data_IF_604806304761
#
_entry.id   IF_604806304761
#
_cell.length_a   1.000
_cell.length_b   1.000
_cell.length_c   1.000
_cell.angle_alpha   90.00
_cell.angle_beta   90.00
_cell.angle_gamma   90.00
#
_symmetry.space_group_name_H-M   'P 1'
#
loop_
_entity.id
_entity.type
_entity.pdbx_description
1 polymer ?
#
# COMPACT_ATOMS: atom_id res chain seq x y z
N UNK A 1 -27.08 -34.04 52.23
CA UNK A 1 -25.82 -34.70 50.79
C UNK A 1 -26.02 -33.94 49.55
N UNK A 2 -25.29 -32.49 49.38
CA UNK A 2 -25.20 -32.00 48.64
C UNK A 2 -23.71 -32.06 47.59
N UNK A 3 -23.62 -32.49 46.02
CA UNK A 3 -22.77 -32.70 45.57
C UNK A 3 -21.99 -31.17 45.59
N UNK A 4 -20.72 -30.96 45.98
CA UNK A 4 -19.90 -30.10 45.39
C UNK A 4 -19.77 -30.08 43.67
N UNK A 5 -20.60 -28.95 43.04
CA UNK A 5 -20.17 -28.54 41.72
C UNK A 5 -18.58 -28.45 41.49
N UNK A 6 -18.38 -29.52 40.01
CA UNK A 6 -16.90 -28.97 39.52
C UNK A 6 -16.84 -27.23 38.88
N UNK A 7 -16.58 -26.58 40.06
CA UNK A 7 -15.61 -25.59 39.31
C UNK A 7 -14.65 -25.13 38.76
N UNK A 8 -14.09 -24.77 37.47
CA UNK A 8 -13.30 -24.89 36.87
C UNK A 8 -12.49 -23.85 36.98
N UNK A 9 -11.14 -23.79 37.32
CA UNK A 9 -10.38 -22.94 38.33
C UNK A 9 -10.03 -22.00 36.87
N UNK A 10 -9.95 -20.21 37.73
CA UNK A 10 -9.76 -19.29 36.66
C UNK A 10 -9.06 -19.00 35.46
N UNK A 11 -8.11 -20.09 35.82
CA UNK A 11 -6.74 -20.19 34.86
C UNK A 11 -7.02 -21.20 33.53
N UNK A 12 -7.93 -22.44 34.38
CA UNK A 12 -8.58 -23.28 33.22
C UNK A 12 -9.67 -22.80 32.27
N UNK A 13 -10.26 -21.76 32.79
CA UNK A 13 -11.31 -21.18 31.88
C UNK A 13 -10.24 -20.24 31.06
N UNK A 14 -9.45 -19.59 31.55
CA UNK A 14 -8.70 -18.54 30.79
C UNK A 14 -8.15 -19.38 29.48
N UNK A 15 -7.52 -20.59 30.16
CA UNK A 15 -6.92 -21.55 28.93
C UNK A 15 -7.78 -22.35 27.64
N UNK A 16 -9.15 -22.36 28.19
CA UNK A 16 -9.88 -23.14 27.19
C UNK A 16 -10.60 -22.07 26.57
N UNK A 17 -11.09 -20.63 27.04
CA UNK A 17 -11.52 -19.79 25.99
C UNK A 17 -10.10 -18.97 25.16
N UNK A 18 -8.93 -19.32 25.46
CA UNK A 18 -7.89 -18.94 24.43
C UNK A 18 -7.51 -19.90 23.22
N UNK A 19 -7.82 -21.23 23.48
CA UNK A 19 -8.38 -22.14 22.67
C UNK A 19 -9.45 -22.67 21.95
N UNK A 20 -10.36 -21.77 22.25
CA UNK A 20 -11.65 -21.68 21.85
C UNK A 20 -11.28 -20.41 20.49
N UNK A 21 -10.63 -19.42 21.37
CA UNK A 21 -10.73 -18.40 20.33
C UNK A 21 -9.77 -18.82 19.37
N UNK A 22 -8.87 -19.62 19.60
CA UNK A 22 -7.63 -19.81 18.54
C UNK A 22 -8.44 -20.69 17.29
N UNK A 23 -9.05 -21.75 17.81
CA UNK A 23 -10.24 -22.67 16.65
C UNK A 23 -11.27 -21.94 16.02
N UNK A 24 -11.78 -20.91 16.37
CA UNK A 24 -12.59 -20.11 15.70
C UNK A 24 -11.94 -18.95 14.74
N UNK A 25 -11.07 -18.40 14.97
CA UNK A 25 -10.14 -17.81 14.14
C UNK A 25 -9.31 -18.02 12.89
N UNK A 26 -9.33 -20.07 12.98
CA UNK A 26 -9.39 -20.79 12.04
C UNK A 26 -10.58 -20.99 10.96
N UNK A 27 -11.85 -20.72 11.22
CA UNK A 27 -13.09 -20.35 10.54
C UNK A 27 -13.32 -19.33 9.58
N UNK A 28 -12.77 -18.51 9.58
CA UNK A 28 -12.15 -17.22 8.86
C UNK A 28 -13.11 -16.33 8.79
N UNK A 29 -14.75 -16.13 9.40
CA UNK A 29 -15.35 -15.54 10.24
C UNK A 29 -15.24 -14.24 10.22
N UNK A 30 -14.90 -12.71 9.45
CA UNK A 30 -14.62 -11.53 10.34
C UNK A 30 -16.50 -11.52 11.41
N UNK A 31 -16.04 -10.90 12.00
CA UNK A 31 -17.25 -10.46 13.16
C UNK A 31 -17.16 -8.82 13.15
N UNK A 32 -18.59 -8.23 13.33
CA UNK A 32 -18.58 -6.93 13.23
C UNK A 32 -18.56 -6.79 14.71
N UNK A 33 -18.69 -5.38 15.15
CA UNK A 33 -18.61 -4.54 16.31
C UNK A 33 -19.91 -5.22 17.23
N UNK A 34 -21.04 -5.10 16.13
CA UNK A 34 -22.91 -5.49 16.74
C UNK A 34 -22.94 -6.26 17.20
N UNK A 35 -22.04 -8.15 16.24
CA UNK A 35 -22.01 -9.35 16.98
C UNK A 35 -21.54 -9.55 17.65
N UNK A 36 -20.11 -8.73 18.04
CA UNK A 36 -19.67 -9.04 19.30
C UNK A 36 -19.99 -8.42 20.38
N UNK A 37 -20.78 -8.05 19.95
CA UNK A 37 -21.76 -7.21 21.58
C UNK A 37 -22.94 -7.95 21.62
N UNK A 38 -23.49 -8.80 20.92
CA UNK A 38 -24.76 -9.32 21.00
C UNK A 38 -24.10 -10.78 21.73
N UNK A 39 -22.72 -11.59 20.92
CA UNK A 39 -22.11 -13.01 21.40
C UNK A 39 -21.69 -12.55 23.01
N UNK A 40 -21.38 -11.31 23.17
CA UNK A 40 -21.20 -10.60 24.56
C UNK A 40 -22.18 -10.78 25.69
N UNK A 41 -23.51 -10.27 25.27
CA UNK A 41 -24.49 -10.50 26.02
C UNK A 41 -25.10 -11.90 25.99
N UNK A 42 -25.13 -12.70 25.12
CA UNK A 42 -25.46 -13.89 24.96
C UNK A 42 -24.79 -15.10 26.08
N UNK A 43 -23.14 -14.30 26.06
CA UNK A 43 -22.44 -15.16 27.38
C UNK A 43 -22.67 -14.31 28.44
N UNK A 44 -23.16 -13.58 29.36
CA UNK A 44 -23.80 -12.93 30.30
C UNK A 44 -22.27 -11.74 30.77
N UNK A 45 -21.89 -11.19 29.49
CA UNK A 45 -20.53 -10.68 30.01
C UNK A 45 -21.80 -9.22 29.81
N UNK A 46 -21.24 -8.35 30.83
CA UNK A 46 -21.84 -6.99 31.06
C UNK A 46 -21.47 -5.91 30.39
N UNK A 47 -22.24 -5.30 29.01
CA UNK A 47 -21.63 -4.81 28.60
C UNK A 47 -20.82 -3.40 28.68
N UNK A 48 -20.90 -2.76 29.53
CA UNK A 48 -19.64 -1.82 30.47
C UNK A 48 -17.75 -2.70 30.17
N UNK A 49 -17.99 -3.92 30.16
CA UNK A 49 -16.61 -4.60 30.42
C UNK A 49 -16.56 -4.58 28.69
N UNK A 50 -17.00 -4.96 27.80
CA UNK A 50 -16.55 -4.87 26.71
C UNK A 50 -16.69 -3.80 26.00
N UNK A 51 -17.35 -2.91 26.34
CA UNK A 51 -16.72 -1.30 25.64
C UNK A 51 -15.50 -1.13 26.51
N UNK A 52 -14.74 -1.09 27.79
CA UNK A 52 -13.69 -1.27 28.14
C UNK A 52 -12.58 -2.15 27.28
N UNK A 53 -12.81 -3.31 27.14
CA UNK A 53 -11.96 -4.11 26.10
C UNK A 53 -11.52 -3.15 24.71
N UNK A 54 -12.89 -2.85 24.04
CA UNK A 54 -12.77 -2.58 22.95
C UNK A 54 -12.29 -0.90 23.27
N UNK A 55 -12.41 -0.22 23.75
CA UNK A 55 -11.77 0.89 23.87
C UNK A 55 -9.73 0.63 24.79
N UNK A 56 -9.51 -0.32 25.13
CA UNK A 56 -8.20 -0.39 25.62
C UNK A 56 -7.31 -0.98 24.41
N UNK A 57 -8.15 -2.19 23.35
CA UNK A 57 -7.94 -2.87 22.12
C UNK A 57 -7.57 -1.72 21.37
N UNK A 58 -8.17 -0.22 20.90
CA UNK A 58 -8.22 0.54 20.35
C UNK A 58 -6.85 1.48 20.54
N UNK A 59 -7.00 2.01 22.31
CA UNK A 59 -5.49 2.54 22.13
C UNK A 59 -4.29 2.12 22.01
N UNK A 60 -4.06 0.49 22.52
CA UNK A 60 -2.90 -0.29 21.97
C UNK A 60 -3.05 -0.40 20.51
N UNK A 61 -4.08 -0.40 19.55
CA UNK A 61 -3.62 -0.45 18.37
C UNK A 61 -3.04 0.91 18.08
N UNK A 62 -3.44 2.20 18.28
CA UNK A 62 -2.90 3.24 17.89
C UNK A 62 -1.53 3.62 18.55
N UNK A 63 -0.94 2.79 19.41
CA UNK A 63 0.25 3.04 20.30
C UNK A 63 1.55 2.26 19.63
N UNK A 64 0.74 0.61 18.85
CA UNK A 64 1.49 0.02 18.13
C UNK A 64 2.18 0.41 16.94
N UNK A 65 0.92 0.92 16.37
CA UNK A 65 1.08 1.94 14.97
C UNK A 65 1.88 3.08 15.12
N UNK A 66 2.17 3.86 16.28
CA UNK A 66 2.70 5.28 16.74
C UNK A 66 4.69 4.48 16.93
N UNK A 67 4.02 3.52 17.38
CA UNK A 67 6.26 2.64 18.05
C UNK A 67 6.47 2.32 16.80
N UNK A 68 5.58 1.54 15.93
CA UNK A 68 6.23 0.79 14.32
C UNK A 68 6.66 2.20 13.79
N UNK A 69 6.29 3.52 13.93
CA UNK A 69 6.62 4.67 13.51
C UNK A 69 7.91 4.95 14.10
N UNK A 70 8.42 5.07 15.24
CA UNK A 70 9.60 5.55 15.81
C UNK A 70 10.63 4.62 15.95
N UNK A 71 10.39 2.96 15.36
CA UNK A 71 11.61 2.09 15.20
C UNK A 71 11.95 2.22 14.20
N UNK A 72 12.28 3.08 13.01
CA UNK A 72 12.82 3.68 12.25
C UNK A 72 14.03 4.62 12.33
N UNK A 73 14.32 5.20 13.48
CA UNK A 73 14.82 6.35 13.58
C UNK A 73 16.22 5.86 14.84
N UNK A 74 16.53 4.91 15.22
CA UNK A 74 17.76 4.37 15.78
C UNK A 74 18.60 3.61 15.09
N UNK A 75 19.05 3.83 14.38
CA UNK A 75 20.10 2.92 13.23
C UNK A 75 20.97 4.31 12.70
N UNK A 76 20.74 5.79 12.86
CA UNK A 76 22.39 6.31 12.47
C UNK A 76 22.43 6.90 13.83
N UNK A 77 23.63 6.17 14.19
CA UNK A 77 25.08 7.10 15.20
C UNK A 77 25.79 7.88 14.10
N UNK A 78 25.66 9.37 14.46
CA UNK A 78 26.65 9.99 14.39
C UNK A 78 27.91 10.93 13.58
N UNK A 79 27.83 11.53 13.10
CA UNK A 79 28.93 12.24 12.55
C UNK A 79 28.38 13.89 12.23
N UNK A 80 28.43 14.95 13.43
CA UNK A 80 28.89 16.20 12.62
C UNK A 80 28.07 17.52 13.65
N UNK A 81 27.98 17.77 14.83
CA UNK A 81 27.86 18.69 15.23
C UNK A 81 28.80 19.83 14.97
N UNK A 82 28.03 20.88 14.41
CA UNK A 82 28.34 22.21 13.97
C UNK A 82 27.87 23.48 13.98
N UNK A 83 27.67 24.80 14.73
CA UNK A 83 26.57 26.15 14.50
C UNK A 83 27.38 26.62 13.68
N UNK A 84 26.30 27.45 12.58
CA UNK A 84 26.85 28.79 12.31
C UNK A 84 25.45 29.68 11.19
N UNK A 85 24.91 30.75 11.88
CA UNK A 85 24.31 31.29 11.82
C UNK A 85 24.65 31.87 9.72
N UNK A 86 23.36 32.29 9.14
CA UNK A 86 23.70 33.10 8.07
C UNK A 86 21.62 33.14 7.91
N UNK A 87 21.18 34.10 7.19
CA UNK A 87 21.11 35.88 7.64
C UNK A 87 21.11 35.69 5.95
N UNK A 88 19.90 36.06 5.66
CA UNK A 88 19.15 36.79 4.64
C UNK A 88 20.08 37.29 3.60
N UNK A 89 20.63 36.86 2.66
CA UNK A 89 20.70 37.27 0.97
C UNK A 89 20.34 36.12 -0.01
N UNK A 90 19.29 36.64 -0.38
CA UNK A 90 18.70 36.55 -2.30
C UNK A 90 17.50 37.02 -2.33
N UNK A 91 16.75 37.98 -1.77
CA UNK A 91 15.45 38.02 -2.19
C UNK A 91 15.08 39.60 -2.64
N UNK A 92 16.36 39.88 -3.36
CA UNK A 92 16.60 41.14 -3.98
C UNK A 92 16.90 41.46 -4.92
N UNK A 93 16.30 40.77 -6.46
CA UNK A 93 16.39 41.48 -7.59
C UNK A 93 15.37 41.75 -8.46
N UNK A 94 13.75 41.63 -8.00
CA UNK A 94 12.61 41.39 -8.83
C UNK A 94 11.65 42.64 -8.58
N UNK A 95 12.30 44.09 -7.79
CA UNK A 95 11.15 44.91 -7.87
C UNK A 95 11.96 45.94 -7.58
N UNK A 96 12.68 46.70 -8.53
CA UNK A 96 13.07 47.59 -9.53
C UNK A 96 12.39 47.89 -11.13
N UNK A 97 11.35 48.14 -10.93
CA UNK A 97 10.18 48.26 -11.63
C UNK A 97 9.11 48.63 -11.59
N UNK A 98 8.65 49.73 -10.67
CA UNK A 98 8.41 51.22 -11.28
C UNK A 98 8.67 52.29 -10.38
N UNK A 99 9.44 53.32 -11.25
CA UNK A 99 9.55 54.31 -11.10
C UNK A 99 8.59 54.81 -10.42
N UNK A 100 9.06 56.09 -9.51
CA UNK A 100 8.55 57.83 -9.38
C UNK A 100 6.97 57.66 -8.83
N UNK A 101 7.03 58.24 -7.43
CA UNK A 101 7.55 60.07 -7.04
C UNK A 101 6.97 60.10 -5.92
N UNK A 102 7.57 60.47 -5.16
CA UNK A 102 7.55 62.33 -3.86
C UNK A 102 5.59 62.18 -3.45
N UNK A 103 6.04 62.13 -2.23
CA UNK A 103 6.24 63.19 -1.11
C UNK A 103 4.95 62.67 -0.24
N UNK A 104 5.68 63.27 1.26
CA UNK A 104 4.99 63.31 2.66
C UNK A 104 3.94 64.12 2.45
N UNK A 105 3.52 63.89 4.03
CA UNK A 105 3.47 63.57 4.86
C UNK A 105 1.91 63.05 5.85
N UNK A 106 2.14 61.80 6.30
CA UNK A 106 1.40 61.72 7.80
C UNK A 106 0.44 62.37 8.07
N UNK A 107 -1.31 61.83 8.61
CA UNK A 107 -2.36 62.08 8.88
C UNK A 107 -3.19 61.04 9.97
N UNK A 108 -3.38 61.01 11.06
CA UNK A 108 -4.23 60.24 12.32
C UNK A 108 -4.25 58.45 12.30
N UNK A 109 -3.72 58.28 13.54
CA UNK A 109 -4.11 56.93 14.27
C UNK A 109 -5.97 57.21 14.46
N UNK A 110 -6.89 56.77 13.63
CA UNK A 110 -8.12 56.41 14.00
C UNK A 110 -8.62 55.32 13.29
N UNK A 111 -9.43 54.16 14.30
CA UNK A 111 -10.11 53.28 13.26
C UNK A 111 -9.64 52.05 12.28
N UNK A 112 -9.61 50.79 13.05
CA UNK A 112 -9.85 49.74 12.52
C UNK A 112 -9.52 48.24 13.55
N UNK A 113 -10.22 48.83 14.91
CA UNK A 113 -10.87 47.84 15.30
C UNK A 113 -12.03 46.91 15.03
N UNK A 114 -11.74 45.39 14.76
CA UNK A 114 -12.26 44.66 13.89
C UNK A 114 -12.39 44.20 12.48
N UNK A 115 -11.34 43.16 11.98
CA UNK A 115 -11.55 42.43 11.44
C UNK A 115 -10.66 41.51 11.20
N UNK A 116 -10.41 39.81 11.56
CA UNK A 116 -9.74 38.90 10.68
C UNK A 116 -8.41 38.70 11.34
N UNK A 117 -8.39 37.99 12.30
CA UNK A 117 -7.33 37.01 12.77
C UNK A 117 -6.99 36.28 11.24
N UNK A 118 -6.04 36.25 10.83
CA UNK A 118 -5.55 35.71 9.39
C UNK A 118 -5.08 34.38 10.68
N UNK A 119 -5.35 32.92 9.42
CA UNK A 119 -4.31 31.53 10.31
C UNK A 119 -3.53 31.98 10.29
N UNK A 120 -2.56 31.06 11.13
CA UNK A 120 -1.53 31.34 10.69
C UNK A 120 -0.87 30.33 9.77
N UNK A 121 0.14 30.78 9.02
CA UNK A 121 0.64 30.26 7.24
C UNK A 121 0.74 28.77 8.40
N UNK A 122 0.01 27.88 7.99
CA UNK A 122 0.95 26.53 8.03
C UNK A 122 2.22 26.28 7.36
N UNK A 123 3.40 25.62 7.86
CA UNK A 123 4.46 25.04 7.00
C UNK A 123 4.35 24.16 5.85
N UNK A 124 4.33 24.05 4.82
CA UNK A 124 4.29 23.32 4.01
C UNK A 124 4.32 21.83 4.32
N UNK A 125 3.05 21.24 3.98
CA UNK A 125 3.62 19.68 4.06
C UNK A 125 4.31 19.44 2.81
N UNK A 126 5.26 18.57 3.11
CA UNK A 126 6.32 18.05 2.76
C UNK A 126 5.67 16.61 2.25
N UNK A 127 4.73 16.76 0.80
CA UNK A 127 3.95 16.28 0.28
C UNK A 127 5.54 15.13 -0.45
N UNK A 128 6.03 14.14 0.36
CA UNK A 128 7.17 13.01 -0.22
C UNK A 128 6.07 12.98 -1.61
N UNK A 129 6.05 13.33 -2.53
CA UNK A 129 5.73 13.12 -4.33
C UNK A 129 6.81 13.23 -5.20
N UNK A 130 7.01 12.27 -5.99
CA UNK A 130 7.93 12.29 -7.05
C UNK A 130 6.91 12.32 -8.60
N UNK A 131 7.54 13.22 -9.37
CA UNK A 131 7.21 13.62 -10.63
C UNK A 131 7.87 12.35 -11.56
N UNK A 132 7.07 11.54 -12.33
CA UNK A 132 7.73 10.59 -13.73
C UNK A 132 7.08 10.75 -14.60
N UNK A 133 7.79 10.07 -15.87
CA UNK A 133 7.10 10.12 -17.28
C UNK A 133 7.60 8.54 -17.76
N UNK A 134 6.23 8.60 -18.51
CA UNK A 134 6.66 7.24 -19.43
C UNK A 134 5.94 7.24 -20.71
N UNK A 135 6.02 5.80 -21.39
CA UNK A 135 4.92 5.39 -22.61
C UNK A 135 4.74 4.53 -21.80
N UNK A 136 3.42 4.27 -21.49
CA UNK A 136 2.57 2.84 -21.33
C UNK A 136 2.60 1.42 -22.75
N UNK A 137 3.71 0.54 -21.57
CA UNK A 137 3.67 -0.84 -22.05
C UNK A 137 2.40 -1.36 -22.29
N UNK A 138 2.02 -1.85 -20.87
CA UNK A 138 0.44 -2.72 -20.93
C UNK A 138 -0.04 -2.09 -19.22
N UNK A 139 -1.23 -2.88 -19.06
CA UNK A 139 -1.69 -2.66 -18.15
C UNK A 139 -1.15 -3.74 -17.26
N UNK A 140 -1.01 -3.63 -15.79
CA UNK A 140 -1.11 -3.90 -14.82
C UNK A 140 -2.03 -4.67 -14.11
N UNK A 141 -2.86 -6.05 -13.84
CA UNK A 141 -4.13 -6.55 -13.69
C UNK A 141 -4.23 -7.28 -12.23
N UNK A 142 -5.16 -6.66 -11.35
CA UNK A 142 -5.49 -7.47 -10.06
C UNK A 142 -5.85 -9.19 -10.56
N UNK A 143 -6.25 -9.85 -9.54
CA UNK A 143 -6.50 -11.32 -9.71
C UNK A 143 -7.73 -11.62 -10.24
N UNK A 144 -8.96 -10.13 -10.11
CA UNK A 144 -9.99 -10.56 -10.78
C UNK A 144 -10.54 -9.81 -12.14
N UNK A 145 -8.90 -9.35 -12.81
CA UNK A 145 -8.51 -9.06 -14.46
C UNK A 145 -9.07 -7.70 -14.54
N UNK A 146 -9.64 -6.68 -13.48
CA UNK A 146 -8.92 -5.79 -12.92
C UNK A 146 -7.74 -4.67 -13.46
N UNK A 147 -7.91 -3.65 -14.02
CA UNK A 147 -6.69 -2.95 -14.65
C UNK A 147 -6.44 -1.63 -12.88
N UNK A 148 -5.22 -2.52 -12.36
CA UNK A 148 -4.99 -1.31 -11.08
C UNK A 148 -3.65 -1.09 -11.09
N UNK A 149 -3.07 -1.29 -12.14
CA UNK A 149 -1.88 -0.42 -12.67
C UNK A 149 -1.24 -0.15 -13.97
N UNK A 150 -0.02 0.15 -14.18
CA UNK A 150 0.56 0.76 -15.29
C UNK A 150 1.57 0.30 -15.24
N UNK A 151 2.54 -1.12 -16.61
CA UNK A 151 3.58 -1.27 -16.71
C UNK A 151 4.00 0.06 -17.95
N UNK A 152 5.29 0.65 -17.63
CA UNK A 152 5.81 1.72 -18.47
C UNK A 152 6.62 1.13 -19.25
N UNK A 153 7.30 1.59 -20.69
CA UNK A 153 8.33 1.24 -21.09
C UNK A 153 10.13 1.27 -20.35
N UNK A 154 10.29 1.97 -19.64
CA UNK A 154 11.06 1.92 -19.02
C UNK A 154 10.98 1.48 -17.66
N UNK A 155 10.21 0.27 -17.35
CA UNK A 155 10.26 -0.43 -16.54
C UNK A 155 9.70 -0.14 -15.07
N UNK A 156 9.23 1.31 -15.36
CA UNK A 156 8.49 1.99 -14.22
C UNK A 156 6.87 1.25 -13.75
N UNK A 157 6.33 0.75 -12.64
CA UNK A 157 5.39 -0.10 -12.43
C UNK A 157 4.76 1.21 -11.56
N UNK A 158 3.39 1.41 -12.02
CA UNK A 158 2.51 2.80 -12.22
C UNK A 158 0.75 2.08 -11.17
N UNK A 159 1.54 2.35 -10.42
CA UNK A 159 -0.02 1.64 -9.17
C UNK A 159 -0.99 2.57 -8.94
N UNK A 160 -2.10 2.27 -9.05
CA UNK A 160 -3.55 3.10 -8.81
C UNK A 160 -4.52 2.51 -7.65
N UNK A 161 -5.65 3.20 -7.41
CA UNK A 161 -6.66 2.18 -6.44
C UNK A 161 -7.39 1.72 -7.57
N UNK A 162 -7.91 1.05 -7.19
CA UNK A 162 -8.77 -0.36 -7.88
C UNK A 162 -10.42 0.96 -8.60
N UNK A 163 -10.20 1.44 -7.50
CA UNK A 163 -11.81 2.57 -8.11
C UNK A 163 -11.62 3.57 -9.82
N UNK A 164 -10.40 3.93 -9.86
CA UNK A 164 -10.02 4.57 -10.95
C UNK A 164 -9.84 3.78 -12.36
N UNK A 165 -10.00 2.39 -12.04
CA UNK A 165 -9.52 1.42 -13.12
C UNK A 165 -10.59 1.56 -14.33
N UNK A 166 -12.03 2.44 -14.59
CA UNK A 166 -12.91 2.25 -15.43
C UNK A 166 -12.88 3.45 -16.54
N UNK A 167 -12.33 4.83 -15.12
CA UNK A 167 -11.81 6.09 -15.81
C UNK A 167 -10.59 5.52 -16.64
N UNK A 168 -9.80 5.36 -15.89
CA UNK A 168 -8.08 5.05 -15.95
C UNK A 168 -8.02 4.88 -17.82
N UNK A 169 -8.92 3.54 -17.64
CA UNK A 169 -8.77 2.67 -19.02
C UNK A 169 -9.79 3.06 -20.17
N UNK A 170 -10.86 4.39 -20.17
CA UNK A 170 -11.19 5.06 -20.89
C UNK A 170 -10.29 5.86 -21.72
N UNK A 171 -9.20 6.49 -21.39
CA UNK A 171 -8.34 7.58 -21.66
C UNK A 171 -6.81 7.28 -21.18
N UNK A 172 -6.46 6.53 -21.06
CA UNK A 172 -4.97 5.71 -21.08
C UNK A 172 -5.02 4.51 -21.67
N UNK A 173 -4.29 4.11 -22.99
CA UNK A 173 -3.69 3.07 -23.43
C UNK A 173 -2.69 2.73 -23.39
N UNK A 174 -2.40 1.13 -23.58
CA UNK A 174 -0.80 1.17 -24.34
C UNK A 174 -0.29 1.91 -24.97
N UNK A 175 0.64 2.34 -25.34
CA UNK A 175 1.14 3.52 -26.16
C UNK A 175 0.74 5.02 -25.77
N UNK A 176 -0.25 5.39 -24.86
CA UNK A 176 -0.37 6.46 -24.37
C UNK A 176 1.06 7.46 -23.54
N UNK A 177 1.82 8.19 -24.02
CA UNK A 177 2.51 9.16 -22.88
C UNK A 177 1.96 9.95 -21.71
N UNK A 178 1.93 8.97 -20.93
CA UNK A 178 1.80 10.03 -19.36
C UNK A 178 3.16 10.30 -18.70
N UNK A 179 2.27 11.42 -18.10
CA UNK A 179 3.08 11.97 -16.65
C UNK A 179 2.48 11.75 -15.14
N UNK A 180 3.38 10.88 -14.79
CA UNK A 180 2.69 10.64 -13.34
C UNK A 180 3.66 11.29 -11.76
N UNK A 181 2.59 11.66 -10.86
CA UNK A 181 3.27 12.87 -9.75
C UNK A 181 2.77 11.39 -8.80
N UNK A 182 3.14 11.00 -7.52
CA UNK A 182 3.17 9.90 -6.94
C UNK A 182 4.31 9.68 -5.58
N UNK A 183 3.72 8.97 -5.41
CA UNK A 183 4.46 8.45 -3.83
C UNK A 183 5.11 7.07 -4.33
N UNK A 184 6.82 7.54 -4.34
CA UNK A 184 7.48 6.91 -4.91
C UNK A 184 8.04 5.31 -4.04
N UNK A 185 7.90 4.34 -4.24
CA UNK A 185 8.88 2.93 -3.48
C UNK A 185 9.93 2.95 -3.90
N UNK A 186 10.43 1.64 -3.13
CA UNK A 186 12.18 1.56 -2.88
C UNK A 186 12.26 1.22 -4.35
N UNK A 187 13.21 1.46 -5.04
CA UNK A 187 13.62 1.40 -6.32
C UNK A 187 14.69 0.03 -5.52
N UNK A 188 14.74 -0.95 -6.60
CA UNK A 188 15.35 -2.21 -6.58
C UNK A 188 16.42 -2.30 -7.95
N UNK A 189 16.83 -3.78 -8.01
CA UNK A 189 17.48 -3.92 -9.40
C UNK A 189 16.59 -4.72 -10.47
N UNK A 190 15.50 -5.22 -9.60
CA UNK A 190 14.12 -5.39 -10.53
C UNK A 190 13.20 -4.70 -11.21
N UNK A 191 13.06 -3.43 -10.34
CA UNK A 191 12.56 -2.30 -10.78
C UNK A 191 11.72 -1.20 -9.43
N UNK A 192 11.08 -0.32 -10.03
CA UNK A 192 10.54 0.20 -8.81
C UNK A 192 8.85 0.66 -9.15
N UNK A 193 8.28 0.70 -8.16
CA UNK A 193 6.79 0.93 -7.97
C UNK A 193 6.18 2.82 -7.49
N UNK A 194 5.36 3.51 -8.03
CA UNK A 194 4.85 4.41 -8.01
C UNK A 194 3.56 4.17 -7.56
N UNK A 195 3.41 4.61 -5.95
CA UNK A 195 1.41 5.06 -6.22
C UNK A 195 1.20 6.27 -6.82
N UNK A 196 0.27 5.74 -7.60
CA UNK A 196 0.37 7.27 -8.50
C UNK A 196 -1.30 8.03 -7.35
N UNK A 197 -0.73 9.62 -6.93
CA UNK A 197 -1.44 10.72 -7.03
C UNK A 197 -2.48 10.82 -7.81
N UNK A 198 -2.00 11.62 -9.31
CA UNK A 198 -2.33 12.04 -10.85
C UNK A 198 -1.59 11.24 -11.52
N UNK A 199 -2.43 10.95 -12.83
CA UNK A 199 -1.96 10.25 -13.78
C UNK A 199 -2.75 11.25 -15.02
N UNK A 200 -1.60 11.82 -15.89
CA UNK A 200 -2.20 12.77 -16.83
C UNK A 200 -1.34 12.59 -18.57
N UNK A 201 -2.24 12.24 -19.20
CA UNK A 201 -1.90 12.18 -20.53
C UNK A 201 -1.07 13.02 -21.42
N UNK A 202 -0.60 13.17 -21.83
CA UNK A 202 0.49 14.20 -22.54
C UNK A 202 0.02 15.10 -23.94
N UNK A 203 -1.09 13.82 -24.44
CA UNK A 203 -1.41 14.50 -25.43
C UNK A 203 -2.45 15.36 -25.29
N UNK A 204 -3.37 14.95 -24.59
CA UNK A 204 -4.89 15.37 -24.42
C UNK A 204 -4.44 16.36 -23.42
N UNK A 205 -3.89 16.08 -22.16
CA UNK A 205 -3.94 16.75 -20.93
C UNK A 205 -4.78 16.50 -19.94
N UNK A 206 -5.45 15.12 -20.01
CA UNK A 206 -7.05 15.04 -19.44
C UNK A 206 -6.09 14.17 -18.15
N UNK A 207 -6.20 14.91 -17.25
CA UNK A 207 -5.65 14.64 -15.42
C UNK A 207 -6.64 13.19 -14.98
N UNK A 208 -6.27 12.28 -14.37
CA UNK A 208 -7.02 11.32 -13.64
C UNK A 208 -6.26 11.82 -12.47
N UNK A 209 -6.90 11.69 -11.16
CA UNK A 209 -6.35 12.60 -9.76
C UNK A 209 -6.63 11.02 -8.72
N UNK A 210 -6.08 10.54 -7.95
CA UNK A 210 -6.81 9.52 -6.96
C UNK A 210 -7.92 10.53 -5.64
N UNK A 211 -8.94 10.21 -6.11
CA UNK A 211 -9.37 10.85 -4.83
C UNK A 211 -10.84 9.77 -4.48
N UNK A 212 -10.96 10.09 -3.08
CA UNK A 212 -11.87 9.19 -2.67
C UNK A 212 -12.59 8.40 -3.51
N UNK A 213 -13.58 7.38 -3.54
CA UNK A 213 -14.39 7.23 -4.33
C UNK A 213 -15.88 7.63 -3.96
N UNK A 214 -16.70 8.36 -5.13
CA UNK A 214 -18.38 9.37 -4.53
C UNK A 214 -18.90 8.28 -3.66
N UNK A 215 -18.80 7.12 -4.29
CA UNK A 215 -20.12 5.96 -4.02
C UNK A 215 -19.10 4.66 -2.93
N UNK A 216 -19.44 4.13 -1.64
CA UNK A 216 -18.98 3.28 -1.01
C UNK A 216 -18.06 2.18 -1.71
N UNK A 217 -17.37 1.05 -2.06
CA UNK A 217 -16.60 0.21 -2.82
C UNK A 217 -18.24 -0.74 -2.68
N UNK A 218 -18.75 -0.75 -3.63
CA UNK A 218 -19.20 -2.43 -3.93
C UNK A 218 -18.57 -3.53 -3.70
N UNK A 219 -19.73 -4.26 -2.89
CA UNK A 219 -18.91 -5.94 -2.34
C UNK A 219 -18.08 -6.09 -3.79
N UNK A 220 -16.69 -6.91 -3.73
CA UNK A 220 -16.30 -7.69 -5.28
C UNK A 220 -17.55 -8.56 -5.48
N UNK A 221 -17.99 -9.18 -6.56
CA UNK A 221 -18.52 -10.05 -7.16
C UNK A 221 -17.78 -10.98 -7.17
N UNK A 222 -18.17 -12.42 -7.16
CA UNK A 222 -17.66 -13.65 -7.21
C UNK A 222 -16.96 -13.40 -8.43
N UNK A 223 -15.27 -14.08 -8.55
CA UNK A 223 -14.17 -13.96 -9.51
C UNK A 223 -14.44 -14.84 -10.52
N UNK A 224 -14.75 -14.58 -11.65
CA UNK A 224 -14.47 -15.13 -13.33
C UNK A 224 -13.46 -16.01 -13.15
N UNK A 225 -12.37 -16.69 -11.98
CA UNK A 225 -11.56 -17.41 -12.47
C UNK A 225 -11.55 -18.61 -13.25
N UNK A 226 -10.34 -18.51 -13.75
CA UNK A 226 -10.09 -20.11 -14.94
C UNK A 226 -9.04 -20.40 -14.04
N UNK A 227 -8.70 -22.02 -14.55
CA UNK A 227 -7.23 -22.62 -13.89
C UNK A 227 -6.93 -22.65 -15.31
N UNK A 228 -5.54 -22.29 -15.71
CA UNK A 228 -4.71 -22.24 -16.93
C UNK A 228 -3.61 -22.81 -16.61
N UNK A 229 -2.59 -23.41 -17.43
CA UNK A 229 -1.18 -23.21 -17.59
C UNK A 229 -0.54 -22.34 -18.62
N UNK A 230 0.87 -21.65 -18.28
CA UNK A 230 1.41 -20.87 -19.06
C UNK A 230 2.80 -21.38 -18.50
N UNK A 231 3.58 -21.32 -20.23
CA UNK A 231 4.58 -21.22 -20.04
C UNK A 231 5.68 -19.94 -21.17
N UNK A 232 7.02 -19.90 -20.48
CA UNK A 232 7.00 -18.80 -21.52
C UNK A 232 8.50 -17.79 -20.78
N UNK A 233 9.05 -17.23 -22.07
CA UNK A 233 10.28 -16.60 -20.94
C UNK A 233 10.60 -15.08 -20.07
N UNK A 234 11.14 -15.05 -19.24
CA UNK A 234 10.36 -13.92 -18.42
C UNK A 234 10.92 -12.62 -19.39
N UNK A 235 10.46 -11.49 -18.93
CA UNK A 235 10.81 -10.29 -19.91
C UNK A 235 10.48 -9.32 -18.90
N UNK A 236 9.81 -9.36 -17.84
CA UNK A 236 9.91 -8.09 -16.47
C UNK A 236 9.57 -8.85 -14.74
N UNK A 237 10.09 -8.42 -13.91
CA UNK A 237 9.68 -8.65 -12.52
C UNK A 237 8.56 -7.68 -12.44
N UNK A 238 8.09 -8.50 -11.55
CA UNK A 238 6.78 -7.34 -10.61
C UNK A 238 7.75 -7.17 -9.04
N UNK A 239 7.84 -5.74 -8.73
CA UNK A 239 7.98 -5.16 -7.72
C UNK A 239 6.62 -4.80 -6.73
N UNK A 240 6.82 -5.15 -5.40
CA UNK A 240 5.97 -4.21 -4.26
C UNK A 240 6.80 -2.36 -4.26
N UNK A 241 5.84 -1.49 -3.02
CA UNK A 241 6.35 -0.38 -2.88
C UNK A 241 7.68 -0.59 -2.23
N UNK A 242 8.26 -1.59 -1.73
CA UNK A 242 9.27 -1.81 -0.80
C UNK A 242 10.56 -2.49 -1.50
N UNK A 243 10.27 -2.71 -2.87
CA UNK A 243 11.05 -3.23 -4.23
C UNK A 243 11.01 -4.92 -4.31
N UNK A 244 10.07 -5.09 -3.45
CA UNK A 244 9.69 -6.85 -3.07
C UNK A 244 9.17 -7.42 -4.71
N UNK A 245 9.77 -8.76 -4.54
CA UNK A 245 9.66 -9.32 -6.04
C UNK A 245 7.58 -9.99 -5.53
N UNK A 246 7.19 -9.95 -6.31
CA UNK A 246 5.65 -10.29 -6.22
C UNK A 246 5.06 -11.04 -7.49
N UNK A 247 5.83 -10.97 -8.53
CA UNK A 247 5.27 -11.38 -9.70
C UNK A 247 6.51 -11.08 -10.84
N UNK A 248 6.02 -12.24 -11.88
CA UNK A 248 6.79 -11.41 -13.38
C UNK A 248 5.73 -11.51 -14.56
N UNK A 249 6.39 -10.88 -15.50
CA UNK A 249 5.76 -11.31 -16.84
C UNK A 249 6.52 -11.56 -18.10
N UNK A 250 5.88 -12.42 -18.46
CA UNK A 250 6.28 -13.42 -19.98
C UNK A 250 6.67 -12.60 -21.53
N UNK A 251 6.90 -12.60 -22.49
CA UNK A 251 7.23 -12.41 -23.28
C UNK A 251 6.08 -12.22 -23.83
N UNK A 252 4.88 -13.28 -23.72
CA UNK A 252 3.42 -12.82 -24.31
C UNK A 252 2.66 -11.79 -23.72
N UNK A 253 3.27 -11.05 -22.49
CA UNK A 253 2.55 -10.12 -21.82
C UNK A 253 1.28 -10.84 -20.62
N UNK A 254 1.85 -12.13 -20.33
CA UNK A 254 1.06 -13.20 -19.17
C UNK A 254 1.70 -12.85 -18.04
N UNK A 255 1.11 -12.27 -17.06
CA UNK A 255 0.95 -11.73 -15.65
C UNK A 255 1.21 -12.76 -15.15
N UNK A 256 2.67 -12.98 -14.16
CA UNK A 256 1.89 -14.23 -13.35
C UNK A 256 2.33 -14.06 -11.73
N UNK A 257 1.97 -13.83 -10.85
CA UNK A 257 1.83 -13.63 -9.26
C UNK A 257 2.32 -14.63 -8.72
N UNK A 258 2.74 -14.25 -7.48
CA UNK A 258 3.30 -15.35 -6.76
C UNK A 258 3.82 -14.26 -5.41
N UNK A 259 3.53 -15.16 -4.25
CA UNK A 259 3.75 -14.88 -3.28
C UNK A 259 5.26 -14.29 -2.50
N UNK A 260 5.33 -13.28 -1.98
CA UNK A 260 7.07 -12.44 -1.47
C UNK A 260 7.90 -13.38 -1.34
N UNK A 261 7.69 -14.64 -0.88
CA UNK A 261 9.01 -15.48 -0.26
C UNK A 261 9.59 -16.52 -1.41
N UNK A 262 8.47 -16.61 -2.44
CA UNK A 262 8.97 -17.21 -3.73
C UNK A 262 9.84 -16.64 -5.09
N UNK A 263 9.12 -15.02 -4.06
CA UNK A 263 10.24 -13.72 -5.01
C UNK A 263 11.23 -13.68 -4.28
N UNK A 264 11.68 -13.93 -3.37
CA UNK A 264 13.12 -14.19 -2.37
C UNK A 264 14.16 -15.19 -3.03
N UNK A 265 12.77 -16.34 -3.27
CA UNK A 265 13.85 -17.16 -3.56
C UNK A 265 14.40 -17.02 -5.33
N UNK A 266 13.50 -16.69 -6.02
CA UNK A 266 14.20 -16.42 -7.91
C UNK A 266 15.03 -15.08 -7.55
N UNK A 267 15.01 -14.29 -7.02
CA UNK A 267 15.81 -13.16 -6.59
C UNK A 267 17.28 -13.51 -6.91
N UNK A 268 17.60 -14.91 -6.25
CA UNK A 268 19.10 -15.17 -6.25
C UNK A 268 19.84 -16.14 -7.47
N UNK A 269 18.65 -16.71 -8.47
CA UNK A 269 18.57 -17.41 -9.21
C UNK A 269 18.24 -17.11 -10.31
N UNK A 270 17.28 -16.47 -10.93
CA UNK A 270 16.23 -16.64 -12.19
C UNK A 270 16.64 -15.05 -12.63
N UNK A 271 17.31 -15.15 -13.66
CA UNK A 271 16.86 -13.90 -14.49
C UNK A 271 16.09 -13.87 -15.48
N UNK A 272 16.02 -12.62 -16.32
CA UNK A 272 15.27 -12.16 -17.64
C UNK A 272 15.77 -12.98 -18.67
N UNK A 273 14.78 -13.65 -19.35
CA UNK A 273 15.36 -14.51 -20.45
C UNK A 273 15.03 -15.84 -20.38
N UNK A 274 15.14 -15.87 -18.72
CA UNK A 274 14.54 -17.51 -17.98
C UNK A 274 13.77 -17.58 -18.51
N UNK A 275 13.50 -19.32 -18.88
CA UNK A 275 12.07 -19.91 -19.44
C UNK A 275 11.42 -20.21 -17.83
N UNK A 276 10.33 -20.38 -17.60
CA UNK A 276 9.35 -20.68 -17.03
C UNK A 276 8.23 -20.92 -17.39
N UNK A 277 7.42 -22.10 -16.14
CA UNK A 277 6.12 -22.54 -16.24
C UNK A 277 5.60 -22.59 -15.45
N UNK A 278 4.45 -21.88 -15.57
CA UNK A 278 3.46 -22.32 -13.86
C UNK A 278 1.83 -22.13 -14.26
N UNK A 279 1.06 -22.56 -13.20
CA UNK A 279 0.36 -23.63 -13.33
C UNK A 279 -0.64 -22.44 -11.84
N UNK A 280 -2.13 -22.28 -12.14
CA UNK A 280 -2.59 -21.78 -11.08
C UNK A 280 -4.15 -21.16 -11.91
N UNK A 281 -4.71 -19.84 -10.85
CA UNK A 281 -5.93 -19.22 -11.23
C UNK A 281 -5.63 -18.13 -11.90
N UNK A 282 -6.59 -17.68 -12.87
CA UNK A 282 -6.22 -16.08 -13.04
C UNK A 282 -7.78 -15.74 -13.75
N UNK A 283 -6.95 -14.74 -14.94
CA UNK A 283 -8.66 -14.21 -15.71
C UNK A 283 -7.50 -14.03 -17.01
N UNK A 284 -8.45 -13.91 -18.00
CA UNK A 284 -8.27 -13.72 -18.90
C UNK A 284 -9.01 -12.70 -19.53
N UNK A 285 -9.05 -11.51 -20.60
CA UNK A 285 -9.87 -10.39 -20.43
C UNK A 285 -9.17 -9.24 -22.02
N UNK A 286 -9.79 -8.42 -22.38
CA UNK A 286 -9.21 -7.31 -23.10
C UNK A 286 -8.25 -6.49 -22.33
N UNK A 287 -7.85 -6.64 -21.53
CA UNK A 287 -6.60 -5.73 -20.80
C UNK A 287 -5.71 -6.87 -20.68
N UNK A 288 -5.66 -7.91 -20.72
CA UNK A 288 -4.77 -9.00 -20.64
C UNK A 288 -4.92 -10.34 -19.97
N UNK A 289 -3.87 -10.87 -19.76
CA UNK A 289 -3.91 -12.26 -19.12
C UNK A 289 -3.04 -12.44 -17.47
N UNK A 290 -3.46 -12.75 -16.59
CA UNK A 290 -3.30 -12.62 -15.17
C UNK A 290 -3.46 -14.41 -14.67
N UNK A 291 -2.11 -14.64 -14.19
CA UNK A 291 -2.28 -15.67 -12.98
C UNK A 291 -1.53 -15.74 -11.59
N UNK A 292 -2.65 -16.10 -10.99
CA UNK A 292 -2.10 -16.21 -9.15
C UNK A 292 -1.31 -17.95 -9.38
N UNK A 293 -0.31 -17.83 -9.27
CA UNK A 293 0.70 -19.45 -9.28
C UNK A 293 0.63 -20.32 -7.94
N UNK A 294 0.22 -21.67 -8.34
CA UNK A 294 -0.35 -22.40 -7.63
C UNK A 294 1.13 -23.55 -7.49
N UNK A 295 1.51 -23.44 -8.87
CA UNK A 295 3.04 -24.10 -8.90
C UNK A 295 4.16 -23.28 -10.00
N UNK A 296 4.89 -23.07 -9.49
CA UNK A 296 6.11 -22.73 -10.41
C UNK A 296 7.12 -23.83 -10.71
N UNK A 297 7.88 -23.53 -12.24
CA UNK A 297 8.63 -24.26 -12.34
C UNK A 297 9.62 -23.66 -13.40
N UNK A 298 11.12 -23.33 -13.10
CA UNK A 298 11.94 -22.81 -13.47
C UNK A 298 12.93 -23.72 -13.88
N UNK A 299 13.74 -23.48 -15.30
CA UNK A 299 14.83 -24.00 -15.78
C UNK A 299 14.70 -25.39 -15.58
N UNK A 300 13.50 -26.16 -15.36
CA UNK A 300 12.72 -27.90 -14.90
C UNK A 300 12.83 -28.02 -13.48
N UNK A 301 13.48 -27.23 -12.73
CA UNK A 301 13.11 -27.32 -11.19
C UNK A 301 11.67 -26.59 -10.53
N UNK A 302 10.57 -27.72 -9.74
CA UNK A 302 9.39 -27.56 -9.10
C UNK A 302 10.04 -26.43 -7.57
N UNK A 303 9.03 -25.40 -7.87
CA UNK A 303 9.67 -24.31 -6.49
C UNK A 303 8.10 -24.81 -5.51
N UNK A 304 8.93 -24.49 -4.22
CA UNK A 304 7.86 -24.75 -3.17
C UNK A 304 6.70 -23.51 -3.35
N UNK A 305 5.57 -23.40 -3.27
CA UNK A 305 4.82 -22.04 -3.06
C UNK A 305 4.75 -22.24 -1.71
N UNK A 306 4.34 -22.86 -0.86
CA UNK A 306 4.16 -22.85 0.33
C UNK A 306 4.94 -22.37 1.31
N UNK A 307 4.78 -21.26 2.22
CA UNK A 307 5.33 -20.40 3.17
C UNK A 307 6.53 -21.01 3.80
N UNK A 308 7.74 -20.19 3.97
CA UNK A 308 8.72 -20.56 5.06
C UNK A 308 8.37 -20.88 6.40
N UNK A 309 7.87 -21.92 7.05
CA UNK A 309 8.12 -22.32 8.01
C UNK A 309 8.74 -21.67 8.95
N UNK A 310 9.02 -20.82 9.78
CA UNK A 310 10.18 -20.38 11.09
C UNK A 310 10.44 -21.28 11.70
N UNK A 311 11.47 -21.81 11.98
CA UNK A 311 12.50 -22.79 12.80
C UNK A 311 11.68 -22.93 14.14
N UNK A 312 10.97 -23.99 14.93
CA UNK A 312 10.84 -23.78 15.64
C UNK A 312 12.29 -23.81 17.10
N UNK A 313 11.85 -23.03 18.12
CA UNK A 313 13.06 -22.63 19.17
C UNK A 313 13.47 -23.68 19.34
N UNK A 314 14.95 -24.20 19.69
CA UNK A 314 15.53 -25.21 19.94
C UNK A 314 14.97 -25.09 21.73
N UNK A 315 14.66 -26.40 22.27
CA UNK A 315 14.36 -26.61 23.63
C UNK A 315 15.38 -25.88 24.37
N UNK A 316 14.92 -25.26 25.20
CA UNK A 316 15.68 -24.82 26.19
C UNK A 316 16.06 -25.96 26.94
N UNK A 317 17.70 -25.77 27.33
CA UNK A 317 18.07 -26.88 28.11
C UNK A 317 17.46 -27.21 29.81
#
# INVERSE_FOLDING_TARGET
>A
MTHPHDRISNQAAAELFTLAARLQAQRQHEYSSTELMQAGVEADLSPEILQEALQQMQAKQQQDQHHRRLRYMVGSGIAGAAIAISGLWAYQTIAKALSHRNNLPQATLEQADRLTTAPDPQPPVENDSSSFTGIVEQYLLNPEGRVDGLLLKNGLEVKFPLHLSDRLTRFITPGTEVSITGAAGSASRFGQEVRAMQIVDRKTQQAIVDQPPDEPPQPLRSSNYSTFSTAGTIQHWLVGHRGELHGLILSSKVQIKFPPHVGDQLSRTVQIGDRIQAQGFGTRNQYGQILQATALTVNGQLLSMAPVQPKAPLPQP
#
